data_IF_442923022926
#
_entry.id   IF_442923022926
#
_cell.length_a   1.000
_cell.length_b   1.000
_cell.length_c   1.000
_cell.angle_alpha   90.00
_cell.angle_beta   90.00
_cell.angle_gamma   90.00
#
_symmetry.space_group_name_H-M   'P 1'
#
loop_
_entity.id
_entity.type
_entity.pdbx_description
1 polymer ?
#
# COMPACT_ATOMS: atom_id res chain seq x y z
N UNK A 1 11.88 8.62 -17.45
CA UNK A 1 11.85 8.44 -16.20
C UNK A 1 10.42 7.20 -16.04
N UNK A 2 10.34 7.06 -14.59
CA UNK A 2 9.80 5.33 -14.35
C UNK A 2 8.47 5.49 -14.55
N UNK A 3 7.47 7.07 -15.36
CA UNK A 3 6.33 6.96 -14.89
C UNK A 3 5.68 7.86 -13.65
N UNK A 4 4.65 7.88 -13.69
CA UNK A 4 3.34 8.24 -12.69
C UNK A 4 3.43 7.76 -12.14
N UNK A 5 2.72 7.50 -10.31
CA UNK A 5 2.18 6.83 -9.21
C UNK A 5 1.74 7.91 -8.29
N UNK A 6 0.31 7.64 -8.09
CA UNK A 6 -0.37 8.81 -6.92
C UNK A 6 -2.01 8.57 -6.82
N UNK A 7 -2.45 9.16 -5.96
CA UNK A 7 -4.07 8.93 -6.03
C UNK A 7 -4.80 10.66 -5.94
N UNK A 8 -5.62 11.02 -6.75
CA UNK A 8 -5.90 12.02 -7.01
C UNK A 8 -7.34 12.53 -5.92
N UNK A 9 -8.34 13.51 -5.68
CA UNK A 9 -9.39 13.66 -5.39
C UNK A 9 -9.57 14.94 -6.00
N UNK A 10 -10.90 14.68 -5.86
CA UNK A 10 -11.94 16.51 -6.60
C UNK A 10 -13.14 15.73 -7.25
N UNK A 11 -13.92 17.02 -7.65
CA UNK A 11 -15.51 16.35 -8.17
C UNK A 11 -15.04 15.93 -9.31
N UNK A 12 -16.25 14.91 -9.88
CA UNK A 12 -16.10 13.91 -11.09
C UNK A 12 -15.74 14.65 -12.10
N UNK A 13 -15.75 15.66 -12.63
CA UNK A 13 -15.73 16.59 -13.75
C UNK A 13 -14.05 17.03 -14.42
N UNK A 14 -13.40 17.52 -12.75
CA UNK A 14 -12.39 17.79 -12.34
C UNK A 14 -11.56 16.50 -12.76
N UNK A 15 -11.74 15.20 -12.01
CA UNK A 15 -10.92 14.01 -12.75
C UNK A 15 -10.69 13.55 -14.03
N UNK A 16 -12.06 13.75 -14.84
CA UNK A 16 -11.78 13.24 -16.11
C UNK A 16 -11.26 14.43 -17.18
N UNK A 17 -11.05 15.81 -16.98
CA UNK A 17 -10.30 16.81 -16.94
C UNK A 17 -8.71 16.18 -17.03
N UNK A 18 -8.37 15.79 -15.76
CA UNK A 18 -7.24 15.89 -15.25
C UNK A 18 -6.44 14.39 -16.22
N UNK A 19 -7.73 13.17 -16.46
CA UNK A 19 -7.32 12.02 -16.82
C UNK A 19 -7.10 12.50 -18.37
N UNK A 20 -7.83 13.24 -18.89
CA UNK A 20 -7.82 13.97 -20.29
C UNK A 20 -6.51 14.39 -20.78
N UNK A 21 -5.85 15.09 -19.86
CA UNK A 21 -4.29 16.07 -19.79
C UNK A 21 -3.54 14.84 -19.45
N UNK A 22 -3.63 14.09 -18.62
CA UNK A 22 -2.70 12.96 -18.75
C UNK A 22 -2.14 12.02 -20.08
N UNK A 23 -3.25 11.75 -20.58
CA UNK A 23 -3.65 11.64 -22.40
C UNK A 23 -2.85 12.38 -23.21
N UNK A 24 -3.11 13.48 -23.04
CA UNK A 24 -2.15 14.27 -24.50
C UNK A 24 -0.86 14.65 -23.55
N UNK A 25 -0.43 14.15 -22.56
CA UNK A 25 0.97 14.16 -22.22
C UNK A 25 1.54 12.65 -22.58
N UNK A 26 0.43 11.66 -22.94
CA UNK A 26 1.59 10.11 -23.64
C UNK A 26 1.27 9.38 -22.74
N UNK A 27 0.59 9.17 -21.18
CA UNK A 27 0.08 8.60 -20.58
C UNK A 27 -0.69 7.37 -20.69
N UNK A 28 -0.66 7.08 -21.60
CA UNK A 28 -2.12 6.33 -22.71
C UNK A 28 -2.72 5.30 -21.25
N UNK A 29 -1.56 4.21 -21.02
CA UNK A 29 -1.76 3.37 -19.91
C UNK A 29 -2.13 3.20 -18.43
N UNK A 30 -2.41 4.52 -18.19
CA UNK A 30 -2.96 4.76 -16.66
C UNK A 30 -4.29 4.07 -16.64
N UNK A 31 -4.22 3.27 -15.62
CA UNK A 31 -5.10 2.31 -15.02
C UNK A 31 -5.76 2.61 -14.02
N UNK A 32 -6.58 3.92 -13.94
CA UNK A 32 -7.47 4.69 -12.81
C UNK A 32 -7.74 3.94 -12.30
N UNK A 33 -8.48 3.80 -10.73
CA UNK A 33 -9.34 3.16 -9.90
C UNK A 33 -9.97 4.29 -9.52
N UNK A 34 -11.51 3.84 -9.14
CA UNK A 34 -12.46 4.80 -9.19
C UNK A 34 -12.43 4.39 -7.65
N UNK A 35 -12.99 5.61 -6.13
CA UNK A 35 -14.01 5.30 -5.43
C UNK A 35 -14.68 6.43 -5.17
N UNK A 36 -15.52 6.44 -4.01
CA UNK A 36 -15.84 7.68 -3.41
C UNK A 36 -16.14 7.75 -2.43
N UNK A 37 -15.58 9.12 -1.86
CA UNK A 37 -15.75 9.58 -0.45
C UNK A 37 -16.71 10.57 -0.03
N UNK A 38 -17.31 10.78 1.39
CA UNK A 38 -17.86 11.93 1.62
C UNK A 38 -17.00 13.30 1.43
N UNK A 39 -15.84 12.74 2.38
CA UNK A 39 -15.10 14.04 2.63
C UNK A 39 -14.37 14.01 2.17
N UNK A 40 -13.10 15.37 1.69
CA UNK A 40 -12.00 15.78 0.75
C UNK A 40 -10.58 14.43 1.50
N UNK A 41 -10.37 13.10 1.06
CA UNK A 41 -9.30 12.44 1.51
C UNK A 41 -7.99 13.42 1.62
N UNK A 42 -7.87 14.63 0.73
CA UNK A 42 -6.33 15.22 0.99
C UNK A 42 -6.63 16.04 1.64
N UNK A 43 -5.89 17.23 2.33
CA UNK A 43 -5.94 18.43 3.09
C UNK A 43 -5.01 19.42 1.75
N UNK A 44 -4.44 18.78 0.88
CA UNK A 44 -3.77 19.63 0.10
C UNK A 44 -3.13 18.98 -1.09
N UNK A 45 -3.10 19.65 -2.06
CA UNK A 45 -2.51 19.24 -3.24
C UNK A 45 -0.57 19.23 -2.69
N UNK A 46 0.05 17.94 -3.47
CA UNK A 46 1.12 17.60 -3.44
C UNK A 46 1.89 16.99 -5.04
N UNK A 47 2.65 17.16 -5.43
CA UNK A 47 2.80 16.96 -6.65
C UNK A 47 4.64 16.75 -5.94
N UNK A 48 5.46 15.43 -6.19
CA UNK A 48 6.87 15.06 -6.07
C UNK A 48 7.45 14.61 -7.33
N UNK A 49 8.55 15.56 -7.36
CA UNK A 49 9.44 14.86 -8.57
C UNK A 49 10.55 14.06 -7.61
N UNK A 50 10.71 12.75 -8.28
CA UNK A 50 11.28 11.37 -7.14
C UNK A 50 12.40 10.49 -8.42
N UNK A 51 13.88 10.08 -8.25
CA UNK A 51 14.66 9.60 -8.81
C UNK A 51 14.38 8.01 -9.08
N UNK A 52 13.13 7.29 -8.27
CA UNK A 52 12.30 6.49 -8.65
C UNK A 52 10.83 6.36 -8.08
N UNK A 53 9.90 6.22 -9.03
CA UNK A 53 8.71 5.60 -8.33
C UNK A 53 8.24 5.25 -7.31
N UNK A 54 8.97 4.21 -6.92
CA UNK A 54 8.92 3.54 -5.77
C UNK A 54 10.55 3.02 -5.49
N UNK A 55 10.88 3.95 -4.43
CA UNK A 55 12.50 3.07 -4.29
C UNK A 55 12.75 1.74 -3.39
N UNK A 56 13.75 1.33 -4.58
CA UNK A 56 14.29 0.08 -4.43
C UNK A 56 15.61 -0.20 -4.02
N UNK A 57 16.39 0.94 -4.67
CA UNK A 57 17.69 1.38 -5.00
C UNK A 57 18.47 0.32 -5.74
N UNK A 58 17.90 -0.11 -6.86
CA UNK A 58 18.59 -0.90 -7.53
C UNK A 58 18.55 -0.53 -9.34
N UNK A 59 19.78 -0.36 -9.51
CA UNK A 59 20.73 -0.11 -10.81
C UNK A 59 19.57 -0.82 -12.15
N UNK A 60 19.60 -2.14 -11.78
CA UNK A 60 19.03 -2.94 -12.92
C UNK A 60 17.97 -3.38 -12.79
N UNK A 61 16.58 -2.56 -12.31
CA UNK A 61 15.12 -2.89 -12.57
C UNK A 61 14.40 -2.48 -13.57
N UNK A 62 13.97 -3.23 -14.47
CA UNK A 62 13.42 -2.29 -15.66
C UNK A 62 11.66 -2.88 -15.93
N UNK A 63 10.77 -3.06 -15.40
CA UNK A 63 9.57 -3.47 -15.30
C UNK A 63 8.93 -3.34 -16.81
N UNK A 64 9.24 -2.53 -17.64
CA UNK A 64 8.75 -2.31 -19.21
C UNK A 64 9.12 -3.40 -19.95
N UNK A 65 10.17 -3.77 -19.68
CA UNK A 65 11.04 -5.07 -20.68
C UNK A 65 10.55 -6.14 -19.91
N UNK A 66 11.22 -6.04 -18.41
CA UNK A 66 11.11 -7.28 -17.90
C UNK A 66 10.07 -7.38 -16.80
N UNK A 67 9.15 -8.53 -16.56
CA UNK A 67 8.16 -8.06 -15.22
C UNK A 67 7.29 -9.46 -15.37
N UNK A 68 7.13 -9.64 -13.68
CA UNK A 68 6.22 -11.08 -13.43
C UNK A 68 4.88 -10.84 -14.12
N UNK A 69 4.46 -12.14 -14.60
CA UNK A 69 2.90 -12.37 -15.02
C UNK A 69 2.14 -11.46 -14.31
N UNK A 70 1.15 -10.80 -14.79
CA UNK A 70 0.05 -10.07 -14.27
C UNK A 70 -1.26 -11.01 -14.00
N UNK A 71 -1.59 -11.34 -13.13
CA UNK A 71 -2.93 -11.92 -12.65
C UNK A 71 -3.91 -11.31 -12.45
N UNK A 72 -4.89 -11.30 -13.32
CA UNK A 72 -6.44 -10.72 -12.95
C UNK A 72 -7.12 -11.21 -11.60
N UNK A 73 -7.72 -10.80 -10.56
CA UNK A 73 -8.08 -10.87 -9.54
C UNK A 73 -9.09 -11.91 -9.60
N UNK A 74 -10.13 -12.04 -10.61
CA UNK A 74 -10.29 -13.60 -11.09
C UNK A 74 -9.83 -14.84 -11.01
N UNK A 75 -8.77 -14.90 -11.11
CA UNK A 75 -7.57 -15.98 -11.16
C UNK A 75 -6.90 -15.80 -10.04
N UNK A 76 -7.26 -14.60 -8.88
CA UNK A 76 -5.82 -14.90 -8.02
C UNK A 76 -6.36 -15.95 -6.91
N UNK A 77 -7.14 -16.00 -6.52
CA UNK A 77 -8.23 -17.23 -5.59
C UNK A 77 -7.40 -18.60 -5.80
N UNK A 78 -7.49 -18.85 -7.40
CA UNK A 78 -7.03 -20.07 -7.51
C UNK A 78 -5.57 -20.42 -7.62
N UNK A 79 -4.45 -19.12 -8.04
CA UNK A 79 -3.44 -18.98 -7.71
C UNK A 79 -2.76 -19.01 -6.41
N UNK A 80 -3.56 -18.34 -5.73
CA UNK A 80 -2.93 -18.38 -4.17
C UNK A 80 -3.19 -19.45 -2.97
N UNK A 81 -4.47 -20.04 -3.28
CA UNK A 81 -4.92 -21.31 -3.11
C UNK A 81 -3.68 -22.75 -3.26
N UNK A 82 -3.36 -22.25 -4.35
CA UNK A 82 -2.57 -23.81 -4.75
C UNK A 82 -1.32 -23.67 -3.73
N UNK A 83 -1.49 -24.94 -3.12
CA UNK A 83 -0.13 -25.11 -1.82
C UNK A 83 1.76 -24.83 -2.07
N UNK A 84 1.67 -25.11 -3.89
CA UNK A 84 2.76 -24.71 -4.75
C UNK A 84 3.33 -23.51 -4.58
N UNK A 85 2.36 -22.75 -4.42
CA UNK A 85 2.73 -20.72 -4.39
C UNK A 85 3.09 -20.49 -3.57
N UNK A 86 3.75 -20.27 -3.28
CA UNK A 86 4.63 -18.95 -2.32
C UNK A 86 4.10 -17.56 -2.53
N UNK A 87 3.39 -17.25 -1.61
CA UNK A 87 2.45 -16.06 -1.41
C UNK A 87 3.02 -14.71 -0.78
N UNK A 88 3.59 -13.30 -1.40
CA UNK A 88 4.43 -12.90 -0.95
C UNK A 88 3.75 -11.47 -0.43
N UNK A 89 3.78 -11.06 1.13
CA UNK A 89 3.46 -9.77 1.10
C UNK A 89 3.77 -8.34 1.06
N UNK A 90 4.61 -7.34 -0.48
CA UNK A 90 5.26 -6.38 -0.25
C UNK A 90 5.40 -5.05 0.11
N UNK A 91 4.25 -5.02 1.15
CA UNK A 91 4.18 -3.57 2.05
C UNK A 91 4.77 -3.78 3.74
N UNK A 92 4.99 -2.58 3.57
CA UNK A 92 5.42 -2.45 5.25
C UNK A 92 4.76 -3.39 6.05
N UNK A 93 5.60 -3.87 7.44
CA UNK A 93 4.56 -4.31 8.32
C UNK A 93 3.24 -4.24 9.07
N UNK A 94 3.36 -2.52 8.87
CA UNK A 94 2.11 -1.87 9.88
C UNK A 94 0.81 -1.55 8.49
N UNK A 95 1.63 -2.41 7.59
CA UNK A 95 0.38 -2.38 6.14
C UNK A 95 -0.28 -3.83 6.65
N UNK A 96 0.77 -4.80 6.82
CA UNK A 96 0.46 -6.14 6.98
C UNK A 96 -0.62 -6.30 8.21
N UNK A 97 -0.24 -5.69 9.16
CA UNK A 97 -1.00 -5.98 10.10
C UNK A 97 -2.38 -5.68 10.23
N UNK A 98 -3.03 -4.60 9.45
CA UNK A 98 -4.29 -4.36 9.74
C UNK A 98 -5.13 -5.06 8.40
N UNK A 99 -4.01 -5.92 8.00
CA UNK A 99 -4.87 -6.77 6.41
C UNK A 99 -4.07 -7.64 5.79
N UNK A 100 -4.18 -8.56 5.56
CA UNK A 100 -3.22 -9.25 4.38
C UNK A 100 -3.87 -10.43 3.84
N UNK A 101 -3.93 -11.78 3.20
CA UNK A 101 -3.95 -12.67 2.05
C UNK A 101 -4.03 -13.87 3.12
N UNK A 102 -4.86 -14.48 3.53
CA UNK A 102 -4.71 -15.60 4.29
C UNK A 102 -3.00 -16.36 3.39
N UNK A 103 -2.61 -17.07 4.79
CA UNK A 103 -1.39 -17.82 4.48
C UNK A 103 -0.35 -16.80 3.48
N UNK A 104 -0.25 -15.50 3.41
CA UNK A 104 0.44 -14.96 2.98
C UNK A 104 2.28 -14.64 3.53
N UNK A 105 3.04 -14.79 2.99
CA UNK A 105 4.22 -14.64 3.82
C UNK A 105 4.69 -12.83 4.34
N UNK A 106 4.68 -13.07 5.18
CA UNK A 106 4.71 -11.29 5.92
C UNK A 106 6.60 -11.54 5.86
N UNK A 107 7.54 -10.55 5.16
CA UNK A 107 8.80 -10.26 5.43
C UNK A 107 8.99 -9.39 6.59
N UNK A 108 8.15 -8.62 7.31
CA UNK A 108 8.17 -8.37 8.59
C UNK A 108 9.23 -6.68 8.07
N UNK A 109 8.93 -6.32 6.95
CA UNK A 109 9.85 -5.01 6.55
C UNK A 109 9.54 -3.85 6.78
N UNK A 110 10.61 -2.87 7.23
CA UNK A 110 10.17 -1.41 7.60
C UNK A 110 9.99 -0.63 6.80
N UNK A 111 10.91 -1.31 5.36
CA UNK A 111 10.82 -0.01 4.04
C UNK A 111 10.74 -0.79 2.75
N UNK A 112 10.08 -0.61 2.16
CA UNK A 112 10.70 -1.27 0.59
C UNK A 112 11.64 -1.97 0.09
N UNK A 113 12.74 -1.58 0.53
CA UNK A 113 14.52 -1.77 0.23
C UNK A 113 14.68 -2.44 1.06
N UNK A 114 14.11 -3.30 2.31
CA UNK A 114 14.38 -3.83 3.28
C UNK A 114 14.23 -5.34 2.33
N UNK A 115 13.46 -5.38 1.52
CA UNK A 115 12.57 -6.70 0.75
C UNK A 115 13.80 -7.57 -0.09
N UNK A 116 14.73 -6.54 -0.81
CA UNK A 116 15.96 -7.38 -1.35
C UNK A 116 17.03 -8.38 -0.23
N UNK A 117 16.97 -7.80 1.06
CA UNK A 117 18.00 -8.69 2.31
C UNK A 117 16.84 -9.96 2.36
N UNK A 118 15.82 -9.73 2.70
CA UNK A 118 14.86 -10.79 2.43
C UNK A 118 14.69 -11.90 1.78
N UNK A 119 14.86 -11.18 0.24
CA UNK A 119 14.69 -12.04 -0.74
C UNK A 119 15.90 -13.13 -0.73
N UNK A 120 17.46 -12.48 -0.10
CA UNK A 120 18.83 -13.11 -0.21
C UNK A 120 18.90 -13.87 0.94
N UNK A 121 18.21 -14.00 2.25
CA UNK A 121 18.41 -14.78 2.79
C UNK A 121 17.40 -15.71 2.93
N UNK A 122 16.42 -15.67 2.39
CA UNK A 122 15.12 -16.63 2.88
C UNK A 122 14.76 -17.49 1.71
N UNK A 123 14.40 -16.48 0.35
CA UNK A 123 14.23 -17.03 -1.01
C UNK A 123 14.70 -17.60 -1.49
N UNK A 124 16.08 -17.56 -1.53
CA UNK A 124 17.46 -17.91 -2.37
C UNK A 124 17.07 -19.08 -2.95
N UNK A 125 16.57 -20.05 -2.43
CA UNK A 125 16.47 -21.75 -2.98
C UNK A 125 15.13 -21.74 -3.11
N UNK A 126 14.02 -20.89 -3.48
CA UNK A 126 12.98 -20.97 -4.51
C UNK A 126 13.11 -20.26 -6.00
N UNK A 127 14.18 -20.37 -6.38
CA UNK A 127 14.24 -19.66 -7.73
C UNK A 127 13.39 -20.49 -8.54
N UNK A 128 13.00 -21.29 -8.54
CA UNK A 128 12.47 -22.81 -9.04
C UNK A 128 11.02 -22.81 -8.55
N UNK A 129 10.67 -22.31 -7.60
CA UNK A 129 9.68 -21.80 -7.04
C UNK A 129 8.27 -20.63 -7.57
N UNK A 130 6.78 -21.17 -7.88
CA UNK A 130 5.41 -20.43 -8.07
C UNK A 130 5.40 -19.15 -6.94
N UNK A 131 6.30 -18.05 -7.46
CA UNK A 131 5.83 -16.75 -6.30
C UNK A 131 4.60 -15.75 -6.94
N UNK A 132 3.67 -16.32 -6.15
CA UNK A 132 3.13 -14.66 -6.19
C UNK A 132 3.24 -13.72 -5.44
N UNK A 133 3.05 -12.20 -5.68
CA UNK A 133 2.96 -10.63 -4.41
C UNK A 133 2.12 -10.45 -5.09
N UNK A 134 1.76 -9.37 -4.14
CA UNK A 134 0.93 -8.49 -3.63
C UNK A 134 1.34 -6.89 -3.08
N UNK A 135 0.69 -5.92 -3.47
CA UNK A 135 1.27 -4.54 -2.49
C UNK A 135 -0.39 -4.18 -3.07
N UNK A 136 -0.35 -2.98 -2.25
CA UNK A 136 -1.60 -2.02 -2.26
C UNK A 136 -2.15 -1.75 -3.63
N UNK A 137 -1.46 -0.91 -4.59
CA UNK A 137 -1.98 -0.56 -6.25
C UNK A 137 -1.25 -1.77 -7.02
N UNK A 138 -0.42 -1.76 -6.72
CA UNK A 138 0.66 -2.92 -7.72
C UNK A 138 2.41 -2.57 -8.11
N UNK A 139 2.61 -1.30 -7.77
CA UNK A 139 3.52 -0.79 -8.26
C UNK A 139 4.63 -1.14 -7.86
N UNK A 140 4.64 -1.84 -6.60
CA UNK A 140 5.78 -2.62 -5.69
C UNK A 140 6.44 -3.66 -6.48
N UNK A 141 4.99 -4.28 -7.08
CA UNK A 141 5.33 -5.70 -7.63
C UNK A 141 6.01 -5.23 -8.72
N UNK A 142 5.07 -4.54 -9.46
CA UNK A 142 6.20 -4.27 -11.19
C UNK A 142 7.69 -4.62 -10.73
N UNK A 143 8.31 -3.54 -9.66
CA UNK A 143 9.21 -2.86 -9.55
C UNK A 143 10.08 -4.05 -9.13
N UNK A 144 9.27 -5.15 -8.46
CA UNK A 144 10.08 -6.55 -7.19
C UNK A 144 10.19 -7.36 -8.01
N UNK A 145 9.05 -7.82 -9.32
CA UNK A 145 8.65 -8.83 -10.01
C UNK A 145 10.37 -9.21 -11.47
N UNK A 146 10.30 -7.85 -11.71
CA UNK A 146 11.69 -7.03 -12.47
C UNK A 146 12.77 -7.72 -12.00
N UNK A 147 12.86 -7.15 -10.64
CA UNK A 147 14.40 -6.97 -10.02
C UNK A 147 14.51 -8.91 -9.51
N UNK A 148 13.56 -10.16 -9.03
CA UNK A 148 13.51 -11.01 -8.79
C UNK A 148 13.67 -11.68 -10.69
N UNK A 149 13.46 -11.75 -11.18
CA UNK A 149 13.27 -12.12 -12.76
C UNK A 149 14.92 -11.75 -13.11
N UNK A 150 15.71 -10.68 -13.15
CA UNK A 150 16.57 -10.70 -13.02
C UNK A 150 17.70 -11.16 -12.31
N UNK A 151 17.20 -11.56 -10.99
CA UNK A 151 17.69 -12.32 -10.04
C UNK A 151 17.65 -13.93 -10.33
N UNK A 152 16.51 -14.48 -11.44
CA UNK A 152 16.77 -16.07 -12.09
C UNK A 152 15.68 -16.63 -11.17
N UNK A 153 14.53 -15.81 -10.81
CA UNK A 153 13.29 -16.71 -10.16
C UNK A 153 12.46 -16.81 -11.77
N UNK A 154 11.98 -17.94 -11.85
CA UNK A 154 11.61 -18.33 -12.97
C UNK A 154 10.35 -17.86 -13.23
N UNK A 155 9.34 -18.14 -12.29
CA UNK A 155 8.07 -18.55 -12.22
C UNK A 155 7.50 -17.39 -10.90
N UNK A 156 7.16 -15.78 -11.83
CA UNK A 156 6.82 -14.57 -10.71
C UNK A 156 5.60 -14.25 -11.26
N UNK A 157 4.59 -14.23 -9.89
CA UNK A 157 3.55 -13.68 -10.19
C UNK A 157 3.22 -12.55 -9.89
N UNK A 158 2.25 -11.47 -10.43
CA UNK A 158 1.76 -10.91 -9.21
C UNK A 158 0.38 -10.03 -9.76
N UNK A 159 -0.52 -9.70 -8.61
CA UNK A 159 -1.67 -9.07 -8.08
C UNK A 159 -1.70 -7.93 -9.52
N UNK A 160 -2.55 -8.28 -10.20
CA UNK A 160 -3.11 -6.93 -11.30
C UNK A 160 -3.50 -5.89 -10.62
N UNK A 161 -3.07 -4.53 -10.66
CA UNK A 161 -3.82 -3.96 -9.88
C UNK A 161 -4.19 -3.66 -8.50
N UNK A 162 -2.80 -4.93 -7.93
CA UNK A 162 -2.81 -5.09 -6.37
C UNK A 162 -3.95 -4.83 -5.74
N UNK A 163 -4.03 -5.06 -4.27
CA UNK A 163 -5.26 -5.51 -3.39
C UNK A 163 -6.53 -4.55 -3.68
N UNK A 164 -5.88 -3.24 -4.09
CA UNK A 164 -7.17 -2.31 -4.11
C UNK A 164 -8.23 -2.61 -5.73
N UNK A 165 -7.62 -3.58 -6.74
CA UNK A 165 -8.31 -3.73 -7.96
C UNK A 165 -8.76 -5.05 -7.26
N UNK A 166 -8.49 -5.97 -6.58
CA UNK A 166 -8.81 -7.10 -5.71
C UNK A 166 -10.18 -6.83 -4.91
N UNK A 167 -10.14 -5.86 -4.07
CA UNK A 167 -11.43 -5.49 -3.14
C UNK A 167 -12.64 -4.80 -3.87
N UNK A 168 -12.18 -4.05 -5.11
CA UNK A 168 -13.22 -4.07 -5.73
C UNK A 168 -13.76 -4.59 -6.76
N UNK A 169 -13.07 -5.85 -7.04
CA UNK A 169 -13.51 -6.87 -8.08
C UNK A 169 -14.17 -7.77 -7.69
N UNK A 170 -13.68 -8.33 -6.09
CA UNK A 170 -13.77 -9.99 -5.60
C UNK A 170 -15.05 -9.09 -4.53
N UNK A 171 -15.98 -9.86 -4.54
CA UNK A 171 -17.33 -9.85 -3.18
C UNK A 171 -16.52 -10.57 -2.35
N UNK A 172 -17.48 -10.03 -1.07
CA UNK A 172 -16.86 -9.92 0.43
C UNK A 172 -16.93 -11.74 0.36
N UNK A 173 -18.06 -12.59 0.29
CA UNK A 173 -17.69 -13.90 0.39
C UNK A 173 -16.68 -14.44 -0.22
N UNK A 174 -16.74 -14.08 -1.61
CA UNK A 174 -15.50 -14.66 -2.27
C UNK A 174 -13.88 -14.31 -2.04
N UNK A 175 -13.69 -13.36 -1.23
CA UNK A 175 -12.38 -12.73 -0.59
C UNK A 175 -11.59 -13.63 0.19
N UNK A 176 -10.09 -14.16 -0.14
CA UNK A 176 -9.42 -14.75 0.31
C UNK A 176 -8.48 -13.34 1.45
N UNK A 177 -9.20 -11.96 1.48
CA UNK A 177 -8.26 -11.16 2.00
C UNK A 177 -9.33 -11.17 3.43
N UNK A 178 -7.93 -10.55 4.40
CA UNK A 178 -8.23 -10.45 5.31
C UNK A 178 -7.89 -9.55 5.73
N UNK A 179 -9.17 -8.39 7.33
CA UNK A 179 -8.63 -6.90 7.41
C UNK A 179 -8.95 -5.91 6.25
N UNK A 180 -8.30 -5.26 6.28
CA UNK A 180 -8.36 -4.06 5.63
C UNK A 180 -7.21 -3.48 5.24
N UNK A 181 -7.18 -2.73 4.45
CA UNK A 181 -6.06 -2.02 3.32
C UNK A 181 -5.65 -0.64 3.86
N UNK A 182 -4.18 -0.83 3.91
CA UNK A 182 -3.86 0.51 4.26
C UNK A 182 -4.05 1.35 3.36
N UNK A 183 -4.37 2.69 2.81
CA UNK A 183 -4.15 3.87 1.88
C UNK A 183 -3.50 4.95 2.59
N UNK A 184 -3.12 5.53 1.40
CA UNK A 184 -2.33 6.74 2.02
C UNK A 184 -3.03 8.07 1.76
N UNK A 185 -3.86 8.34 2.21
CA UNK A 185 -5.18 9.14 2.10
C UNK A 185 -6.04 9.38 3.62
N UNK A 186 -6.52 10.18 3.97
CA UNK A 186 -7.52 10.34 5.21
C UNK A 186 -8.16 9.27 5.49
N UNK A 187 -8.70 8.46 5.09
CA UNK A 187 -8.92 7.36 5.05
C UNK A 187 -8.62 6.37 5.94
N UNK A 188 -7.13 6.91 5.36
CA UNK A 188 -6.48 5.53 6.03
C UNK A 188 -6.78 4.01 5.80
N UNK A 189 -8.01 3.60 5.72
CA UNK A 189 -8.39 2.45 5.16
C UNK A 189 -8.99 2.20 4.89
N UNK A 190 -9.37 0.93 3.46
CA UNK A 190 -10.49 0.30 2.92
C UNK A 190 -10.82 -0.98 2.85
N UNK A 191 -12.12 -1.60 2.62
CA UNK A 191 -12.57 -2.47 2.60
C UNK A 191 -12.94 -3.06 1.68
N UNK A 192 -13.52 -4.44 1.44
CA UNK A 192 -14.31 -4.88 0.18
C UNK A 192 -14.83 -3.88 -0.23
N UNK A 193 -15.19 -3.58 -1.99
CA UNK A 193 -16.20 -2.64 -2.52
C UNK A 193 -15.38 -1.25 -2.32
N UNK A 194 -14.11 -0.85 -2.06
CA UNK A 194 -13.29 0.24 -1.57
C UNK A 194 -14.17 0.92 -0.79
N UNK A 195 -14.99 0.65 0.44
CA UNK A 195 -15.74 0.97 1.49
C UNK A 195 -14.56 1.45 2.27
N UNK A 196 -14.53 2.73 3.05
CA UNK A 196 -14.26 3.43 3.89
C UNK A 196 -13.92 2.25 4.83
N UNK A 197 -12.84 2.12 5.69
CA UNK A 197 -12.58 1.35 6.91
C UNK A 197 -12.63 2.13 8.39
N UNK A 198 -12.02 0.93 8.92
CA UNK A 198 -12.20 1.75 10.24
C UNK A 198 -11.03 2.03 11.43
N UNK A 199 -10.13 2.16 10.65
CA UNK A 199 -8.71 3.14 11.22
C UNK A 199 -8.78 4.21 11.33
N UNK A 200 -8.07 4.56 12.51
CA UNK A 200 -7.56 6.32 12.49
C UNK A 200 -6.10 6.41 12.42
N UNK A 201 -5.57 7.70 11.95
CA UNK A 201 -4.16 7.44 11.92
C UNK A 201 -3.76 8.46 13.09
N UNK A 202 -2.57 7.76 13.95
CA UNK A 202 -2.02 8.58 14.99
C UNK A 202 -1.13 9.81 14.18
N UNK A 203 -1.78 10.88 15.13
CA UNK A 203 -1.28 12.06 14.15
C UNK A 203 0.48 12.37 15.10
N UNK A 204 0.97 11.35 15.86
CA UNK A 204 2.17 11.68 16.25
C UNK A 204 3.36 10.97 15.42
N UNK A 205 3.10 9.74 15.13
CA UNK A 205 3.69 8.79 14.54
C UNK A 205 3.74 8.94 13.19
N UNK A 206 2.34 8.73 12.83
CA UNK A 206 1.66 8.22 11.70
C UNK A 206 1.10 6.95 11.32
N UNK A 207 1.31 5.83 12.86
CA UNK A 207 1.04 4.55 13.00
C UNK A 207 -0.71 4.56 12.22
N UNK A 208 -1.08 3.83 11.91
CA UNK A 208 -2.44 3.19 12.12
C UNK A 208 -3.17 2.95 13.01
N UNK A 209 -4.28 2.99 13.74
CA UNK A 209 -4.52 3.09 14.90
C UNK A 209 -6.44 2.49 14.95
N UNK A 210 -6.41 0.55 15.47
CA UNK A 210 -7.41 0.52 15.15
C UNK A 210 -8.83 0.76 16.14
N UNK A 211 -9.90 0.69 16.02
CA UNK A 211 -10.68 1.28 17.04
C UNK A 211 -10.36 0.35 18.70
N UNK A 212 -9.79 -0.89 18.52
CA UNK A 212 -9.30 -1.60 20.02
C UNK A 212 -8.27 -1.12 20.53
N UNK A 213 -7.36 -0.60 19.96
CA UNK A 213 -5.89 0.45 19.80
C UNK A 213 -6.83 2.01 20.74
N UNK A 214 -7.73 2.64 20.20
CA UNK A 214 -8.29 3.82 20.71
C UNK A 214 -8.78 3.75 22.22
N UNK A 215 -9.07 2.62 22.59
CA UNK A 215 -9.45 2.38 24.52
C UNK A 215 -8.20 2.24 25.01
N UNK A 216 -7.02 2.22 24.52
CA UNK A 216 -5.81 2.02 25.34
C UNK A 216 -5.46 2.76 25.92
N UNK A 217 -4.98 2.86 27.67
CA UNK A 217 -4.41 3.73 28.36
C UNK A 217 -3.17 4.57 27.75
N UNK A 218 -2.63 3.70 26.48
CA UNK A 218 -1.31 4.58 26.04
C UNK A 218 -1.74 5.60 24.94
N UNK A 219 -3.09 5.50 24.33
CA UNK A 219 -3.80 6.21 23.32
C UNK A 219 -4.02 7.31 24.25
N UNK A 220 -3.30 8.76 23.35
CA UNK A 220 -3.90 10.46 23.65
C UNK A 220 -3.99 10.55 22.14
N UNK A 221 -5.14 11.32 22.03
CA UNK A 221 -5.89 12.01 20.74
C UNK A 221 -4.82 12.89 20.31
N UNK A 222 -4.04 12.36 19.07
CA UNK A 222 -3.03 14.02 18.90
C UNK A 222 -1.99 13.90 19.33
N UNK A 223 -1.78 12.92 20.50
CA UNK A 223 -0.36 13.11 21.28
C UNK A 223 0.49 11.50 21.09
N UNK A 224 -0.13 10.34 21.18
CA UNK A 224 0.76 9.33 21.47
C UNK A 224 -0.56 8.15 20.71
N UNK A 225 -0.22 6.76 20.50
CA UNK A 225 -0.60 5.55 20.31
C UNK A 225 0.19 4.97 20.96
N UNK A 226 -0.40 3.24 20.79
CA UNK A 226 0.33 1.66 21.37
C UNK A 226 1.57 1.85 20.99
N UNK A 227 1.96 2.25 19.56
CA UNK A 227 3.43 2.57 18.70
C UNK A 227 3.95 3.09 19.65
N UNK A 228 4.03 4.47 19.33
CA UNK A 228 5.09 5.67 20.19
C UNK A 228 5.02 5.91 21.51
N UNK A 229 4.19 5.48 22.11
CA UNK A 229 3.55 5.70 23.62
C UNK A 229 5.18 5.54 24.27
N UNK A 230 5.46 6.36 25.48
CA UNK A 230 6.79 6.28 25.43
C UNK A 230 8.20 6.40 24.53
N UNK A 231 8.05 6.73 23.58
CA UNK A 231 8.81 6.58 22.58
C UNK A 231 9.19 8.23 21.88
N UNK A 232 8.27 9.08 22.67
CA UNK A 232 8.55 10.29 21.72
C UNK A 232 8.64 11.31 23.06
N UNK A 233 9.96 12.08 22.59
CA UNK A 233 10.44 12.68 23.53
C UNK A 233 9.19 14.43 23.70
N UNK A 234 9.86 14.99 25.16
CA UNK A 234 9.29 16.08 25.89
C UNK A 234 8.80 17.00 25.11
N UNK A 235 9.69 17.08 24.84
CA UNK A 235 9.91 18.52 23.81
C UNK A 235 8.64 18.40 22.52
N UNK A 236 8.76 17.42 21.77
CA UNK A 236 7.58 16.62 20.86
C UNK A 236 6.30 16.52 21.37
N UNK A 237 5.98 15.94 22.70
CA UNK A 237 5.01 15.55 23.37
C UNK A 237 4.16 17.47 23.33
N UNK A 238 4.94 18.25 23.79
CA UNK A 238 4.32 19.70 23.70
C UNK A 238 3.79 20.17 22.57
N UNK A 239 4.54 20.42 21.72
CA UNK A 239 4.55 20.73 20.50
C UNK A 239 2.93 19.85 19.47
N UNK A 240 2.80 18.70 20.39
CA UNK A 240 1.73 17.61 20.05
C UNK A 240 0.83 18.61 20.78
N UNK A 241 0.72 18.77 21.83
CA UNK A 241 -0.08 19.33 22.98
C UNK A 241 -0.97 20.48 22.10
N UNK A 242 0.45 21.96 22.25
CA UNK A 242 0.07 22.84 21.60
C UNK A 242 -0.54 22.89 20.29
N UNK A 243 -0.22 22.35 19.19
CA UNK A 243 -1.22 21.46 17.99
C UNK A 243 -2.57 21.45 18.13
N UNK A 244 -2.99 19.89 18.99
CA UNK A 244 -4.06 20.18 19.74
C UNK A 244 -5.49 21.56 20.20
N UNK A 245 -4.39 22.29 21.19
CA UNK A 245 -4.99 23.28 21.62
C UNK A 245 -5.48 24.28 20.14
N UNK A 246 -4.53 24.79 19.45
CA UNK A 246 -4.81 25.51 18.15
C UNK A 246 -5.70 24.86 17.70
N UNK A 247 -5.87 23.97 17.39
CA UNK A 247 -6.99 22.75 16.15
C UNK A 247 -8.53 23.05 17.04
N UNK A 248 -8.22 22.99 18.29
CA UNK A 248 -9.81 23.40 19.15
C UNK A 248 -10.11 24.73 19.42
N UNK A 249 -9.29 24.97 18.83
CA UNK A 249 -9.55 26.41 18.99
C UNK A 249 -9.89 27.83 17.95
N UNK A 250 -9.44 26.90 16.69
CA UNK A 250 -9.97 26.84 15.36
C UNK A 250 -11.82 26.12 14.66
N UNK A 251 -11.70 25.19 15.85
CA UNK A 251 -13.61 25.29 16.01
C UNK A 251 -14.13 25.70 16.06
#
# INVERSE_FOLDING_TARGET
>A
GEGINGTIAGVYESIIKFESHLLSLGFADHNPKYSYSKIMPFFRLKVRDKKEIVTLRSKNVDPENITGKKIKPKYWNNLISDKKTILIDLRNNFEVEMGTFKNSLNPNTKSFTDFKSYLKNNLKKAKDKKIAMFCTGGIRCEKMSSYMRKKGFKDVNQLDGGILNYLEKTSQDNSLWNGECFVFDNRVSVKNELKDGTYDLCHACGYPVSQDMLKSKKYQKGISCINCYGKISESKKQSLKDRRKQISIAK
#
